data_IF_322128215693
#
_entry.id   IF_322128215693
#
_cell.length_a   1.000
_cell.length_b   1.000
_cell.length_c   1.000
_cell.angle_alpha   90.00
_cell.angle_beta   90.00
_cell.angle_gamma   90.00
#
_symmetry.space_group_name_H-M   'P 1'
#
loop_
_entity.id
_entity.type
_entity.pdbx_description
1 polymer ?
#
# COMPACT_ATOMS: atom_id res chain seq x y z
N UNK A 1 60.17 -22.02 125.65
CA UNK A 1 59.09 -22.88 124.46
C UNK A 1 59.95 -24.53 124.43
N UNK A 2 59.13 -25.80 124.55
CA UNK A 2 59.54 -26.85 124.87
C UNK A 2 59.96 -27.22 123.03
N UNK A 3 60.63 -28.36 122.87
CA UNK A 3 61.56 -28.84 121.93
C UNK A 3 60.00 -29.17 120.98
N UNK A 4 59.28 -29.94 121.70
CA UNK A 4 58.08 -30.28 121.01
C UNK A 4 56.88 -29.44 119.73
N UNK A 5 57.57 -28.29 120.70
CA UNK A 5 56.41 -26.75 119.85
C UNK A 5 57.55 -26.47 118.43
N UNK A 6 58.68 -26.67 118.46
CA UNK A 6 59.45 -26.11 117.55
C UNK A 6 59.50 -27.27 116.23
N UNK A 7 59.51 -28.41 116.73
CA UNK A 7 59.40 -29.59 115.87
C UNK A 7 57.65 -29.88 115.05
N UNK A 8 56.68 -29.15 115.73
CA UNK A 8 55.66 -29.04 115.37
C UNK A 8 55.15 -28.01 113.92
N UNK A 9 55.95 -27.09 114.59
CA UNK A 9 56.25 -25.94 113.61
C UNK A 9 56.93 -25.71 112.14
N UNK A 10 58.41 -26.63 112.39
CA UNK A 10 59.29 -26.68 111.37
C UNK A 10 58.53 -27.79 110.26
N UNK A 11 57.77 -29.22 110.88
CA UNK A 11 57.14 -30.03 110.14
C UNK A 11 55.77 -29.27 109.30
N UNK A 12 55.54 -28.58 109.72
CA UNK A 12 53.78 -27.72 109.21
C UNK A 12 54.58 -26.76 108.24
N UNK A 13 55.81 -26.13 108.51
CA UNK A 13 56.50 -25.45 107.30
C UNK A 13 57.05 -25.90 105.93
N UNK A 14 57.30 -26.53 106.62
CA UNK A 14 58.18 -28.18 105.32
C UNK A 14 56.64 -28.76 104.41
N UNK A 15 55.53 -28.60 104.86
CA UNK A 15 54.31 -29.46 104.27
C UNK A 15 54.20 -28.19 103.54
N UNK A 16 54.17 -27.44 103.76
CA UNK A 16 53.29 -25.88 103.56
C UNK A 16 54.49 -26.03 101.90
N UNK A 17 55.11 -26.02 102.14
CA UNK A 17 56.61 -25.30 100.86
C UNK A 17 56.53 -26.48 99.81
N UNK A 18 56.28 -27.55 100.36
CA UNK A 18 56.12 -28.65 99.45
C UNK A 18 54.68 -29.13 98.71
N UNK A 19 53.92 -28.43 99.30
CA UNK A 19 52.43 -28.31 98.63
C UNK A 19 52.12 -27.14 97.66
N UNK A 20 53.14 -26.23 98.32
CA UNK A 20 53.23 -25.04 97.35
C UNK A 20 54.67 -25.06 95.59
N UNK A 21 55.43 -26.14 95.90
CA UNK A 21 56.16 -26.43 95.05
C UNK A 21 55.15 -27.58 94.34
N UNK A 22 54.57 -28.36 94.34
CA UNK A 22 53.84 -29.43 93.96
C UNK A 22 52.85 -28.08 92.98
N UNK A 23 51.90 -27.32 93.42
CA UNK A 23 51.26 -26.84 92.72
C UNK A 23 51.66 -25.95 91.85
N UNK A 24 52.64 -25.24 91.67
CA UNK A 24 53.59 -24.16 91.05
C UNK A 24 53.59 -25.25 89.63
N UNK A 25 54.46 -26.72 90.05
CA UNK A 25 54.64 -27.42 88.75
C UNK A 25 53.69 -28.22 87.95
N UNK A 26 52.69 -28.12 88.63
CA UNK A 26 51.17 -28.35 87.79
C UNK A 26 50.72 -27.86 87.34
N UNK A 27 51.01 -26.51 87.64
CA UNK A 27 49.92 -24.83 86.55
C UNK A 27 51.14 -24.49 85.41
N UNK A 28 52.77 -25.07 85.66
CA UNK A 28 53.16 -24.79 84.75
C UNK A 28 53.11 -25.41 83.41
N UNK A 29 52.49 -26.63 83.29
CA UNK A 29 52.31 -27.83 82.44
C UNK A 29 51.46 -27.43 81.79
N UNK A 30 50.08 -26.72 81.86
CA UNK A 30 49.03 -26.26 81.57
C UNK A 30 49.07 -25.60 79.67
N UNK A 31 50.06 -24.99 79.53
CA UNK A 31 50.30 -24.54 77.93
C UNK A 31 50.16 -25.43 76.94
N UNK A 32 50.69 -26.30 76.96
CA UNK A 32 50.95 -27.38 75.80
C UNK A 32 49.94 -27.78 75.53
N UNK A 33 49.08 -28.06 76.37
CA UNK A 33 47.74 -28.97 75.77
C UNK A 33 46.76 -28.01 74.81
N UNK A 34 46.80 -26.73 74.93
CA UNK A 34 45.55 -25.72 74.70
C UNK A 34 46.41 -25.81 72.79
N UNK A 35 47.53 -26.08 72.41
CA UNK A 35 48.23 -25.83 71.12
C UNK A 35 47.43 -26.99 70.17
N UNK A 36 47.80 -28.61 70.78
CA UNK A 36 47.44 -29.11 70.66
C UNK A 36 45.63 -28.97 70.04
N UNK A 37 45.18 -28.77 71.10
CA UNK A 37 43.92 -28.84 70.84
C UNK A 37 43.14 -28.51 69.79
N UNK A 38 43.52 -26.78 69.67
CA UNK A 38 43.21 -25.89 68.63
C UNK A 38 43.83 -27.09 66.99
N UNK A 39 45.05 -27.16 66.78
CA UNK A 39 45.46 -28.27 65.47
C UNK A 39 44.64 -29.35 65.55
N UNK A 40 43.73 -30.39 66.68
CA UNK A 40 43.11 -30.97 66.42
C UNK A 40 41.77 -30.79 66.15
N UNK A 41 41.41 -29.75 66.22
CA UNK A 41 39.88 -28.63 65.81
C UNK A 41 40.18 -28.90 64.38
N UNK A 42 40.98 -28.17 63.86
CA UNK A 42 41.39 -28.17 62.28
C UNK A 42 41.30 -28.43 61.86
N UNK A 43 42.22 -29.91 62.13
CA UNK A 43 42.22 -30.74 61.11
C UNK A 43 41.28 -31.52 61.40
N UNK A 44 40.23 -32.16 62.11
CA UNK A 44 38.48 -32.65 62.55
C UNK A 44 37.85 -31.38 61.49
N UNK A 45 37.88 -30.33 61.45
CA UNK A 45 37.19 -29.06 60.39
C UNK A 45 37.72 -29.76 58.97
N UNK A 46 38.78 -29.82 58.95
CA UNK A 46 39.47 -30.05 57.57
C UNK A 46 39.14 -31.20 56.93
N UNK A 47 38.67 -32.20 57.45
CA UNK A 47 38.44 -34.15 56.69
C UNK A 47 37.20 -33.71 57.12
N UNK A 48 36.47 -33.18 57.70
CA UNK A 48 34.61 -32.88 57.82
C UNK A 48 33.99 -32.22 56.74
N UNK A 49 35.02 -30.88 56.10
CA UNK A 49 34.99 -30.48 55.06
C UNK A 49 35.22 -31.19 53.63
N UNK A 50 36.07 -32.37 53.75
CA UNK A 50 36.50 -33.07 52.79
C UNK A 50 35.54 -34.12 52.57
N UNK A 51 34.35 -34.19 53.89
CA UNK A 51 33.49 -35.47 53.84
C UNK A 51 32.30 -34.86 53.12
N UNK A 52 31.98 -33.93 53.65
CA UNK A 52 30.65 -32.90 53.19
C UNK A 52 30.61 -32.65 52.00
N UNK A 53 31.64 -32.15 51.17
CA UNK A 53 31.89 -31.94 49.85
C UNK A 53 32.59 -33.05 49.09
N UNK A 54 32.57 -34.34 49.57
CA UNK A 54 32.94 -35.21 48.68
C UNK A 54 32.68 -35.96 47.33
N UNK A 55 33.13 -36.34 46.34
CA UNK A 55 33.20 -37.06 45.07
C UNK A 55 31.46 -36.94 44.80
N UNK A 56 30.67 -37.89 45.76
CA UNK A 56 29.16 -37.78 45.21
C UNK A 56 28.61 -36.71 45.44
N UNK A 57 28.78 -35.77 46.47
CA UNK A 57 28.15 -34.43 46.32
C UNK A 57 28.21 -33.63 44.92
N UNK A 58 29.55 -33.87 45.00
CA UNK A 58 29.70 -32.79 43.61
C UNK A 58 29.65 -33.54 42.54
N UNK A 59 29.00 -34.74 42.42
CA UNK A 59 28.65 -35.73 40.88
C UNK A 59 26.99 -35.07 41.19
N UNK A 60 26.15 -35.22 42.03
CA UNK A 60 25.03 -34.67 42.78
C UNK A 60 24.48 -33.47 41.92
N UNK A 61 25.77 -32.63 42.32
CA UNK A 61 25.62 -31.33 42.24
C UNK A 61 25.89 -31.08 40.82
N UNK A 62 26.31 -31.75 40.05
CA UNK A 62 26.82 -32.11 38.40
C UNK A 62 25.48 -32.37 37.93
N UNK A 63 24.89 -33.23 38.65
CA UNK A 63 23.70 -33.86 37.69
C UNK A 63 22.69 -33.07 38.17
N UNK A 64 22.22 -32.60 38.70
CA UNK A 64 21.24 -31.84 38.99
C UNK A 64 21.92 -30.67 37.96
N UNK A 65 23.01 -29.96 38.42
CA UNK A 65 22.98 -28.76 37.52
C UNK A 65 22.53 -28.74 35.79
N UNK A 66 23.28 -30.39 35.32
CA UNK A 66 22.71 -30.34 34.33
C UNK A 66 21.40 -30.95 33.84
N UNK A 67 20.23 -31.42 34.72
CA UNK A 67 19.20 -31.58 34.95
C UNK A 67 18.85 -30.45 34.98
N UNK A 68 18.93 -28.99 35.57
CA UNK A 68 18.53 -27.72 35.44
C UNK A 68 19.01 -26.86 34.21
N UNK A 69 20.17 -27.17 33.63
CA UNK A 69 20.43 -26.71 32.42
C UNK A 69 19.74 -26.72 30.92
N UNK A 70 19.28 -29.03 31.23
CA UNK A 70 18.31 -29.29 30.69
C UNK A 70 17.14 -28.68 30.42
N UNK A 71 16.37 -28.50 31.41
CA UNK A 71 14.80 -28.04 31.65
C UNK A 71 15.33 -26.47 31.31
N UNK A 72 16.02 -25.85 31.17
CA UNK A 72 16.38 -24.13 31.29
C UNK A 72 15.97 -24.08 29.84
N UNK A 73 16.76 -25.12 28.96
CA UNK A 73 17.08 -25.12 27.76
C UNK A 73 15.58 -25.22 26.94
N UNK A 74 14.89 -26.12 27.67
CA UNK A 74 13.89 -27.01 26.98
C UNK A 74 12.72 -26.39 26.93
N UNK A 75 12.88 -25.47 28.45
CA UNK A 75 11.63 -24.14 28.95
C UNK A 75 12.13 -23.04 27.70
N UNK A 76 12.99 -22.74 27.50
CA UNK A 76 13.73 -21.39 26.31
C UNK A 76 13.13 -22.02 25.01
N UNK A 77 13.56 -23.02 24.44
CA UNK A 77 13.05 -23.44 22.98
C UNK A 77 11.93 -23.35 22.99
N UNK A 78 11.00 -24.08 23.87
CA UNK A 78 9.19 -24.47 24.02
C UNK A 78 8.95 -22.69 23.71
N UNK A 79 9.77 -21.60 24.58
CA UNK A 79 9.13 -20.32 24.40
C UNK A 79 8.92 -19.46 23.71
N UNK A 80 10.59 -19.54 22.70
CA UNK A 80 11.10 -19.59 21.20
C UNK A 80 10.05 -20.01 20.55
N UNK A 81 10.02 -21.33 20.35
CA UNK A 81 9.06 -21.73 19.36
C UNK A 81 7.19 -21.22 19.22
N UNK A 82 6.81 -21.19 20.85
CA UNK A 82 5.83 -20.24 20.59
C UNK A 82 5.73 -19.20 20.13
N UNK A 83 6.49 -17.93 20.40
CA UNK A 83 7.00 -16.63 20.04
C UNK A 83 6.81 -16.84 18.75
N UNK A 84 7.76 -17.39 18.01
CA UNK A 84 7.67 -17.42 16.76
C UNK A 84 6.48 -17.86 15.81
N UNK A 85 5.73 -18.92 16.41
CA UNK A 85 4.00 -19.48 15.96
C UNK A 85 3.40 -18.15 16.23
N UNK A 86 3.55 -17.85 16.94
CA UNK A 86 2.58 -16.34 17.64
C UNK A 86 2.53 -15.25 16.73
N UNK A 87 4.23 -15.06 16.41
CA UNK A 87 4.45 -13.82 15.66
C UNK A 87 4.45 -14.18 14.00
N UNK A 88 4.42 -14.98 13.61
CA UNK A 88 4.19 -15.63 12.23
C UNK A 88 2.89 -15.81 12.39
N UNK A 89 1.53 -15.99 12.70
CA UNK A 89 0.09 -15.82 12.97
C UNK A 89 0.12 -14.36 12.82
N UNK A 90 0.32 -13.55 13.55
CA UNK A 90 0.02 -12.34 13.28
C UNK A 90 0.34 -11.44 12.36
N UNK A 91 1.77 -11.92 11.92
CA UNK A 91 2.36 -11.19 10.60
C UNK A 91 1.20 -11.78 9.43
N UNK A 92 1.03 -13.28 9.50
CA UNK A 92 -0.14 -13.23 8.07
C UNK A 92 -1.27 -13.10 8.00
N UNK A 93 -2.54 -12.93 10.12
CA UNK A 93 -3.16 -11.98 9.98
C UNK A 93 -3.06 -10.39 9.83
N UNK A 94 -1.85 -9.60 10.07
CA UNK A 94 -1.65 -8.52 9.35
C UNK A 94 -1.73 -8.63 7.74
N UNK A 95 -0.66 -9.42 7.55
CA UNK A 95 -0.50 -9.43 5.69
C UNK A 95 -1.56 -9.55 5.07
N UNK A 96 -2.72 -10.17 5.24
CA UNK A 96 -3.80 -10.64 5.07
C UNK A 96 -4.56 -9.34 4.86
N UNK A 97 -4.86 -8.88 6.06
CA UNK A 97 -5.49 -7.21 6.27
C UNK A 97 -4.88 -6.34 5.24
N UNK A 98 -3.57 -6.03 5.02
CA UNK A 98 -3.27 -5.06 4.83
C UNK A 98 -3.21 -5.09 3.27
N UNK A 99 -3.15 -6.75 2.34
CA UNK A 99 -3.02 -6.51 1.31
C UNK A 99 -4.49 -6.30 0.70
N UNK A 100 -5.96 -7.40 1.50
CA UNK A 100 -7.35 -6.96 1.27
C UNK A 100 -7.26 -5.48 1.52
N UNK A 101 -6.85 -4.41 2.03
CA UNK A 101 -6.75 -2.85 2.23
C UNK A 101 -7.34 -2.25 1.18
N UNK A 102 -5.33 -2.88 0.73
CA UNK A 102 -4.80 -1.79 -0.31
C UNK A 102 -5.92 -2.88 -1.76
N UNK A 103 -5.75 -3.89 -1.71
CA UNK A 103 -6.88 -3.91 -2.85
C UNK A 103 -7.86 -3.33 -3.14
N UNK A 104 -8.80 -3.33 -2.09
CA UNK A 104 -10.01 -2.66 -1.57
C UNK A 104 -9.92 -0.70 -2.10
N UNK A 105 -8.94 -0.10 -1.63
CA UNK A 105 -8.63 1.03 -2.19
C UNK A 105 -7.86 1.51 -3.80
N UNK A 106 -7.40 0.68 -4.11
CA UNK A 106 -7.03 0.73 -5.38
C UNK A 106 -8.32 0.07 -6.76
N UNK A 107 -9.07 -0.79 -6.33
CA UNK A 107 -10.11 -1.29 -6.81
C UNK A 107 -11.26 -0.47 -6.64
N UNK A 108 -11.10 0.57 -5.68
CA UNK A 108 -12.26 1.97 -5.75
C UNK A 108 -11.52 2.81 -6.73
N UNK A 109 -10.49 3.26 -6.21
CA UNK A 109 -9.81 4.02 -7.29
C UNK A 109 -9.99 3.74 -9.15
N UNK A 110 -9.85 2.23 -9.18
CA UNK A 110 -10.01 2.00 -10.49
C UNK A 110 -11.56 2.00 -11.12
N UNK A 111 -12.23 2.12 -10.25
CA UNK A 111 -13.92 1.62 -10.53
C UNK A 111 -13.65 3.39 -10.88
N UNK A 112 -13.74 4.57 -9.82
CA UNK A 112 -14.12 5.74 -10.32
C UNK A 112 -13.18 6.09 -11.22
N UNK A 113 -11.57 5.65 -11.89
CA UNK A 113 -11.40 6.17 -13.66
C UNK A 113 -12.55 5.56 -14.42
N UNK A 114 -12.45 4.20 -14.77
CA UNK A 114 -13.97 3.49 -15.51
C UNK A 114 -14.59 4.53 -15.21
N UNK A 115 -15.25 4.86 -14.41
CA UNK A 115 -16.30 6.11 -14.62
C UNK A 115 -15.95 7.04 -14.85
N UNK A 116 -15.32 7.92 -14.69
CA UNK A 116 -14.87 8.98 -15.08
C UNK A 116 -14.37 8.75 -16.15
N UNK A 117 -13.61 8.23 -17.13
CA UNK A 117 -13.25 7.65 -18.58
C UNK A 117 -14.59 7.40 -19.33
N UNK A 118 -15.78 6.47 -18.76
CA UNK A 118 -16.92 6.37 -19.19
C UNK A 118 -17.61 7.75 -19.44
N UNK A 119 -17.93 8.88 -18.42
CA UNK A 119 -18.38 9.73 -18.62
C UNK A 119 -17.75 10.94 -19.54
N UNK A 120 -16.51 10.51 -20.16
CA UNK A 120 -15.35 11.57 -20.34
C UNK A 120 -15.98 11.37 -21.95
N UNK A 121 -16.61 9.50 -22.56
CA UNK A 121 -16.34 9.21 -23.89
C UNK A 121 -17.89 9.34 -23.75
N UNK A 122 -18.59 9.44 -22.68
CA UNK A 122 -20.40 9.58 -23.27
C UNK A 122 -20.52 11.31 -23.66
N UNK A 123 -19.33 12.77 -22.69
CA UNK A 123 -19.43 13.86 -23.04
C UNK A 123 -18.77 13.83 -24.93
N UNK A 124 -17.83 12.90 -24.84
CA UNK A 124 -17.04 13.62 -26.76
C UNK A 124 -18.58 12.91 -27.50
N UNK A 125 -19.22 11.60 -27.42
CA UNK A 125 -20.13 11.27 -28.33
C UNK A 125 -21.00 12.23 -28.15
N UNK A 126 -21.39 12.62 -27.43
CA UNK A 126 -22.67 14.34 -27.68
C UNK A 126 -21.91 15.45 -27.94
N UNK A 127 -20.57 15.67 -27.74
CA UNK A 127 -20.25 16.01 -28.55
C UNK A 127 -19.74 16.45 -30.20
N UNK A 128 -19.62 15.15 -30.49
CA UNK A 128 -19.45 14.88 -31.64
C UNK A 128 -20.84 14.48 -32.84
N UNK A 129 -22.05 14.53 -31.99
CA UNK A 129 -23.17 14.23 -32.47
C UNK A 129 -23.39 16.11 -32.74
N UNK A 130 -23.02 16.62 -31.62
CA UNK A 130 -23.74 18.26 -32.12
C UNK A 130 -23.26 18.73 -33.47
N UNK A 131 -22.00 18.70 -32.93
CA UNK A 131 -20.68 19.18 -34.50
C UNK A 131 -21.31 18.91 -35.33
N UNK A 132 -21.47 17.16 -35.89
CA UNK A 132 -22.24 16.42 -37.29
C UNK A 132 -23.43 17.04 -37.40
N UNK A 133 -24.62 17.30 -36.39
CA UNK A 133 -25.28 17.84 -36.87
C UNK A 133 -25.08 19.82 -37.02
N UNK A 134 -24.68 19.97 -36.62
CA UNK A 134 -23.92 21.44 -37.08
C UNK A 134 -23.63 21.57 -38.52
N UNK A 135 -22.71 20.88 -38.69
CA UNK A 135 -22.30 20.61 -40.19
C UNK A 135 -22.92 20.06 -41.20
N UNK A 136 -24.31 18.96 -40.36
CA UNK A 136 -24.86 18.63 -41.44
C UNK A 136 -26.00 19.92 -42.40
N UNK A 137 -26.14 20.87 -40.78
CA UNK A 137 -27.14 21.97 -41.28
C UNK A 137 -26.80 22.90 -42.18
N UNK A 138 -24.84 23.08 -41.87
CA UNK A 138 -24.33 24.06 -42.90
C UNK A 138 -24.44 23.30 -43.78
N UNK A 139 -23.27 22.02 -44.24
CA UNK A 139 -23.82 21.72 -45.80
C UNK A 139 -24.92 21.61 -46.69
N UNK A 140 -26.33 21.23 -45.96
CA UNK A 140 -27.60 21.83 -46.02
C UNK A 140 -27.81 23.16 -46.84
N UNK A 141 -27.45 23.84 -46.05
CA UNK A 141 -27.52 25.17 -46.44
C UNK A 141 -26.90 25.36 -47.82
N UNK A 142 -25.80 25.50 -47.21
CA UNK A 142 -24.69 25.60 -48.98
C UNK A 142 -24.82 24.96 -49.85
N UNK A 143 -25.58 23.89 -49.90
CA UNK A 143 -26.07 22.87 -51.48
C UNK A 143 -27.39 23.63 -51.31
N UNK A 144 -28.23 24.12 -51.02
CA UNK A 144 -29.36 24.69 -51.18
C UNK A 144 -29.29 25.94 -51.87
N UNK A 145 -28.10 26.91 -51.20
CA UNK A 145 -27.63 27.91 -51.97
C UNK A 145 -27.03 27.72 -53.21
N UNK A 146 -26.46 26.60 -53.43
CA UNK A 146 -25.71 26.40 -54.70
C UNK A 146 -26.95 25.78 -56.13
N UNK A 147 -27.58 25.14 -55.05
CA UNK A 147 -28.88 24.78 -56.47
C UNK A 147 -29.69 25.97 -56.91
N UNK A 148 -29.66 27.16 -55.80
CA UNK A 148 -30.28 28.29 -56.48
C UNK A 148 -29.57 28.98 -57.27
N UNK A 149 -28.43 29.31 -56.97
CA UNK A 149 -27.30 30.23 -57.90
C UNK A 149 -27.45 29.21 -59.16
N UNK A 150 -27.31 27.96 -59.30
CA UNK A 150 -27.35 27.19 -60.38
C UNK A 150 -28.74 27.57 -61.34
N UNK A 151 -29.63 27.27 -60.63
CA UNK A 151 -30.85 27.66 -61.34
C UNK A 151 -30.82 28.64 -62.01
N UNK A 152 -30.70 30.12 -60.88
CA UNK A 152 -30.43 31.08 -61.26
C UNK A 152 -29.77 31.48 -62.91
N UNK A 153 -28.49 31.01 -63.09
CA UNK A 153 -27.52 30.54 -63.70
C UNK A 153 -28.12 30.18 -65.32
N UNK A 154 -28.77 29.12 -65.21
CA UNK A 154 -29.47 28.28 -65.87
C UNK A 154 -30.67 29.02 -66.53
N UNK A 155 -31.40 29.45 -66.42
CA UNK A 155 -32.51 30.77 -66.22
C UNK A 155 -31.95 31.38 -67.17
N UNK A 156 -30.85 32.59 -66.55
CA UNK A 156 -30.12 33.46 -67.05
C UNK A 156 -29.66 32.99 -68.60
N UNK A 157 -28.52 31.84 -68.55
CA UNK A 157 -28.24 31.15 -69.90
C UNK A 157 -29.58 31.29 -70.90
N UNK A 158 -30.89 29.99 -70.57
CA UNK A 158 -31.98 30.30 -71.21
C UNK A 158 -32.46 31.28 -71.45
N UNK A 159 -32.43 32.48 -71.04
CA UNK A 159 -33.00 33.60 -71.30
C UNK A 159 -32.31 34.19 -72.53
N UNK A 160 -31.12 34.11 -72.25
CA UNK A 160 -30.09 34.84 -73.63
C UNK A 160 -30.38 33.91 -74.54
N UNK A 161 -30.23 32.42 -74.73
CA UNK A 161 -30.34 31.36 -76.05
C UNK A 161 -31.85 31.63 -76.48
N UNK A 162 -32.82 32.06 -75.60
CA UNK A 162 -34.07 32.04 -76.03
C UNK A 162 -34.71 33.18 -77.10
N UNK A 163 -33.43 34.36 -76.57
CA UNK A 163 -33.99 35.28 -78.03
C UNK A 163 -33.17 34.63 -79.38
N UNK A 164 -32.08 33.85 -79.44
CA UNK A 164 -31.59 33.33 -80.87
C UNK A 164 -32.31 32.50 -81.03
N UNK A 165 -32.62 31.72 -80.19
CA UNK A 165 -33.68 30.32 -80.13
C UNK A 165 -34.92 30.75 -81.02
N UNK A 166 -35.79 31.63 -80.38
CA UNK A 166 -36.91 32.48 -80.77
C UNK A 166 -36.54 32.62 -82.09
N UNK A 167 -35.49 33.95 -82.30
CA UNK A 167 -35.18 34.42 -83.82
C UNK A 167 -35.42 33.13 -85.06
N UNK A 168 -34.39 32.06 -84.61
CA UNK A 168 -33.98 31.09 -85.51
C UNK A 168 -35.49 30.13 -86.16
N UNK A 169 -36.50 29.81 -84.88
CA UNK A 169 -37.40 29.17 -85.05
C UNK A 169 -38.54 29.98 -85.65
N UNK A 170 -38.51 31.36 -85.74
CA UNK A 170 -39.41 32.42 -85.98
C UNK A 170 -38.71 32.53 -87.73
N UNK A 171 -37.61 32.70 -88.13
CA UNK A 171 -37.00 32.87 -89.33
C UNK A 171 -36.97 31.27 -90.12
N UNK A 172 -37.36 30.01 -88.88
CA UNK A 172 -37.70 28.79 -89.64
C UNK A 172 -39.09 28.62 -89.77
N UNK A 173 -39.63 28.88 -89.56
CA UNK A 173 -41.24 29.20 -89.37
C UNK A 173 -42.04 30.13 -90.71
N UNK A 174 -41.33 31.21 -90.88
CA UNK A 174 -41.23 32.30 -91.99
C UNK A 174 -40.80 31.44 -93.19
N UNK A 175 -39.77 30.80 -93.05
CA UNK A 175 -39.33 30.76 -94.82
C UNK A 175 -40.27 30.12 -95.56
N UNK A 176 -41.57 29.75 -95.41
CA UNK A 176 -41.58 28.76 -96.76
C UNK A 176 -43.59 28.97 -96.51
N UNK A 177 -43.70 30.46 -96.44
CA UNK A 177 -44.80 31.24 -96.85
C UNK A 177 -45.70 32.11 -96.24
N UNK A 178 -45.80 33.31 -96.56
CA UNK A 178 -47.06 33.74 -96.29
C UNK A 178 -46.77 35.53 -95.67
N UNK A 179 -46.94 36.66 -96.18
CA UNK A 179 -46.85 37.87 -95.86
C UNK A 179 -47.13 38.24 -94.60
N UNK A 180 -46.18 38.58 -93.48
CA UNK A 180 -46.41 38.39 -91.63
C UNK A 180 -46.00 39.71 -91.02
N UNK A 181 -45.57 40.87 -91.64
CA UNK A 181 -44.98 41.82 -91.09
C UNK A 181 -45.62 42.23 -90.31
N UNK A 182 -47.27 42.57 -90.18
CA UNK A 182 -48.25 42.40 -89.23
C UNK A 182 -48.46 41.44 -87.52
N UNK A 183 -47.77 40.49 -88.44
CA UNK A 183 -48.59 39.53 -87.20
C UNK A 183 -47.19 39.20 -86.33
N UNK A 184 -46.05 39.53 -86.44
CA UNK A 184 -44.65 39.33 -86.11
C UNK A 184 -44.67 40.66 -85.03
N UNK A 185 -44.92 41.34 -85.11
CA UNK A 185 -45.14 42.55 -83.87
C UNK A 185 -46.60 42.43 -83.12
N UNK A 186 -47.21 41.67 -83.33
CA UNK A 186 -48.48 41.04 -82.59
C UNK A 186 -48.00 39.85 -81.80
N UNK A 187 -47.23 39.18 -81.83
CA UNK A 187 -46.68 37.58 -81.35
C UNK A 187 -45.50 38.15 -80.43
N UNK A 188 -44.79 38.72 -81.12
CA UNK A 188 -43.26 39.71 -80.15
C UNK A 188 -43.86 40.38 -79.35
N UNK A 189 -45.12 41.20 -79.38
CA UNK A 189 -45.73 41.72 -78.62
C UNK A 189 -46.39 40.57 -77.38
N UNK A 190 -47.25 40.03 -77.67
CA UNK A 190 -47.75 38.50 -76.77
C UNK A 190 -46.92 37.89 -75.70
N UNK A 191 -45.64 37.51 -76.72
CA UNK A 191 -44.57 36.75 -76.01
C UNK A 191 -43.71 37.82 -74.99
N UNK A 192 -43.87 39.17 -75.60
CA UNK A 192 -43.32 39.85 -74.58
C UNK A 192 -44.18 40.42 -72.93
N UNK A 193 -45.11 40.50 -73.40
CA UNK A 193 -46.73 40.41 -72.29
C UNK A 193 -46.45 39.24 -71.74
N UNK A 194 -45.81 37.92 -72.21
CA UNK A 194 -46.37 37.17 -71.55
C UNK A 194 -44.85 36.62 -70.72
N UNK A 195 -44.02 37.40 -71.15
CA UNK A 195 -42.17 37.03 -70.49
C UNK A 195 -42.57 36.61 -69.36
N UNK A 196 -43.03 37.13 -68.34
CA UNK A 196 -42.89 37.77 -66.77
C UNK A 196 -43.90 36.23 -66.53
N UNK A 197 -45.05 35.73 -67.05
CA UNK A 197 -45.50 34.57 -66.93
C UNK A 197 -44.71 33.13 -67.00
N UNK A 198 -43.94 33.16 -68.19
CA UNK A 198 -42.80 31.98 -68.40
C UNK A 198 -42.00 32.08 -67.45
N UNK A 199 -41.41 33.17 -67.04
CA UNK A 199 -40.40 33.23 -66.21
C UNK A 199 -40.88 32.95 -64.79
N UNK A 200 -42.28 32.99 -64.28
CA UNK A 200 -42.93 32.53 -63.32
C UNK A 200 -42.88 31.01 -63.80
N UNK A 201 -43.25 30.71 -64.22
CA UNK A 201 -43.54 29.05 -64.33
C UNK A 201 -42.35 28.35 -64.47
N UNK A 202 -41.23 28.68 -65.02
CA UNK A 202 -39.92 28.41 -64.93
C UNK A 202 -39.14 27.97 -63.41
N UNK A 203 -39.71 29.33 -63.12
CA UNK A 203 -39.05 29.66 -61.08
C UNK A 203 -40.28 28.95 -59.98
N UNK A 204 -40.91 28.50 -60.32
CA UNK A 204 -41.81 27.75 -59.81
C UNK A 204 -41.87 26.11 -59.58
N UNK A 205 -41.54 25.94 -61.10
CA UNK A 205 -41.24 24.64 -61.89
C UNK A 205 -42.92 23.73 -61.60
N UNK A 206 -43.22 22.56 -62.16
CA UNK A 206 -44.38 22.02 -62.74
C UNK A 206 -43.56 20.98 -61.29
#
# INVERSE_FOLDING_TARGET
MTIWQLVLILGSLLSATLAFVWMAVRVGNGSKKKKSAIADLEKAAEDDVEHIFNDTFREELRNRGRLHFEKIISENAMFLQQDLRLTTSQLNEYMKKEITRNLKEEFTKYEQSINDAKQLAIDSIQKTNTAIEEQRAQLSAQVQQQIVTEKQQLVERFEQNMTDIINHYVLAAIGDQIDLNDQLEYILADLEANREAIIQDVNHGA
#
